data_IF_681838568732
#
_entry.id   IF_681838568732
#
_cell.length_a   1.000
_cell.length_b   1.000
_cell.length_c   1.000
_cell.angle_alpha   90.00
_cell.angle_beta   90.00
_cell.angle_gamma   90.00
#
_symmetry.space_group_name_H-M   'P 1'
#
loop_
_entity.id
_entity.type
_entity.pdbx_description
1 polymer ?
#
# COMPACT_ATOMS: atom_id res chain seq x y z
N UNK A 1 6.87 1.69 19.33
CA UNK A 1 6.32 2.94 19.68
C UNK A 1 4.95 2.88 19.08
N UNK A 2 4.11 3.89 18.41
CA UNK A 2 2.46 4.34 17.88
C UNK A 2 2.90 4.26 16.41
N UNK A 3 1.75 2.97 15.57
CA UNK A 3 2.33 3.22 14.16
C UNK A 3 1.13 3.39 13.55
N UNK A 4 0.76 4.36 13.03
CA UNK A 4 -0.52 4.65 12.14
C UNK A 4 -0.28 5.11 10.81
N UNK A 5 -1.73 4.49 10.03
CA UNK A 5 -1.83 4.73 8.45
C UNK A 5 -1.62 6.68 8.41
N UNK A 6 -1.06 7.19 7.67
CA UNK A 6 -1.62 8.58 7.58
C UNK A 6 -2.66 9.07 6.20
N UNK A 7 -3.79 8.88 7.10
CA UNK A 7 -5.25 9.08 6.31
C UNK A 7 -6.47 8.79 7.06
N UNK A 8 -7.19 9.65 6.84
CA UNK A 8 -8.58 9.74 7.40
C UNK A 8 -9.59 8.60 7.55
N UNK A 9 -10.71 8.60 8.19
CA UNK A 9 -11.52 6.93 7.84
C UNK A 9 -12.16 6.55 6.51
N UNK A 10 -12.10 7.87 5.52
CA UNK A 10 -12.91 7.91 4.60
C UNK A 10 -14.46 7.00 4.51
N UNK A 11 -15.36 8.11 5.50
CA UNK A 11 -16.83 6.62 5.65
C UNK A 11 -17.69 6.84 4.42
N UNK A 12 -17.35 7.82 3.52
CA UNK A 12 -17.61 7.15 1.64
C UNK A 12 -17.86 6.53 0.79
N UNK A 13 -16.51 5.93 1.11
CA UNK A 13 -15.80 4.44 0.51
C UNK A 13 -15.96 3.41 1.79
N UNK A 14 -16.20 3.07 3.14
CA UNK A 14 -16.26 2.43 3.57
C UNK A 14 -16.66 0.84 3.44
N UNK A 15 -16.06 -0.01 3.43
CA UNK A 15 -16.67 -1.54 2.74
C UNK A 15 -17.19 -1.29 1.26
N UNK A 16 -16.40 -0.65 0.46
CA UNK A 16 -16.43 -0.90 -0.73
C UNK A 16 -15.21 -1.08 -1.65
N UNK A 17 -13.96 -1.58 -1.22
CA UNK A 17 -13.05 -1.70 -1.78
C UNK A 17 -11.93 -0.47 -2.81
N UNK A 18 -12.58 0.50 -2.11
CA UNK A 18 -12.04 1.46 -2.70
C UNK A 18 -10.72 2.35 -2.22
N UNK A 19 -10.63 2.42 -0.87
CA UNK A 19 -9.16 2.94 -0.16
C UNK A 19 -8.14 2.63 -0.58
N UNK A 20 -7.30 3.01 -0.61
CA UNK A 20 -5.31 2.97 -0.74
C UNK A 20 -4.83 2.29 0.60
N UNK A 21 -4.84 0.83 0.21
CA UNK A 21 -3.99 0.05 1.81
C UNK A 21 -2.34 0.73 2.19
N UNK A 22 -2.02 1.33 0.91
CA UNK A 22 -0.23 1.44 1.19
C UNK A 22 0.19 2.02 2.23
N UNK A 23 -0.59 3.00 2.75
CA UNK A 23 0.07 3.65 4.31
C UNK A 23 -0.29 3.01 5.54
N UNK A 24 -1.28 1.89 5.42
CA UNK A 24 -1.25 1.04 6.57
C UNK A 24 -0.05 -0.24 6.44
N UNK A 25 0.31 -0.54 5.37
CA UNK A 25 1.47 -1.29 5.22
C UNK A 25 2.53 -0.72 5.58
N UNK A 26 3.26 0.11 5.06
CA UNK A 26 4.19 1.17 5.55
C UNK A 26 4.23 1.55 6.59
N UNK A 27 3.41 1.91 7.20
CA UNK A 27 2.98 1.58 8.76
C UNK A 27 3.38 0.39 9.95
N UNK A 28 2.88 -0.39 9.09
CA UNK A 28 3.41 -1.98 9.84
C UNK A 28 5.23 -2.45 9.37
N UNK A 29 5.57 -1.68 8.14
CA UNK A 29 7.34 -1.66 8.20
C UNK A 29 8.22 -0.92 8.61
N UNK A 30 7.57 -0.20 8.93
CA UNK A 30 7.82 1.18 10.38
C UNK A 30 7.92 0.19 11.65
N UNK A 31 6.68 -0.07 11.83
CA UNK A 31 6.93 -0.93 13.15
C UNK A 31 8.02 -2.41 13.12
N UNK A 32 7.58 -3.24 12.45
CA UNK A 32 9.00 -4.25 12.10
C UNK A 32 10.92 -3.80 11.85
N UNK A 33 10.57 -2.59 11.51
CA UNK A 33 12.01 -2.14 11.36
C UNK A 33 12.11 -0.96 13.12
N UNK A 34 11.83 -1.11 13.28
CA UNK A 34 11.57 0.22 14.64
C UNK A 34 11.34 -0.59 15.88
N UNK A 35 10.13 -1.20 16.20
CA UNK A 35 10.20 -2.01 17.54
C UNK A 35 10.37 -3.50 17.42
N UNK A 36 10.83 -4.16 15.99
CA UNK A 36 11.18 -5.57 16.08
C UNK A 36 12.16 -6.11 15.91
N UNK A 37 12.94 -4.72 15.30
CA UNK A 37 14.47 -4.97 14.52
C UNK A 37 14.54 -5.65 13.54
N UNK A 38 13.27 -5.98 12.79
CA UNK A 38 13.35 -6.84 11.57
C UNK A 38 13.36 -5.86 10.35
N UNK A 39 14.45 -5.55 10.04
CA UNK A 39 15.12 -4.34 9.10
C UNK A 39 14.81 -5.21 8.03
N UNK A 40 14.87 -6.83 7.92
CA UNK A 40 14.88 -7.46 6.72
C UNK A 40 13.72 -7.64 5.73
N UNK A 41 12.55 -7.69 6.66
CA UNK A 41 11.38 -8.21 6.12
C UNK A 41 10.57 -6.37 6.10
N UNK A 42 11.05 -5.45 6.91
CA UNK A 42 10.55 -3.98 6.54
C UNK A 42 11.17 -3.58 5.34
N UNK A 43 12.44 -3.98 5.03
CA UNK A 43 12.74 -3.88 3.66
C UNK A 43 12.46 -4.61 2.66
N UNK A 44 11.69 -5.74 3.00
CA UNK A 44 10.84 -6.52 1.95
C UNK A 44 9.76 -5.96 1.27
N UNK A 45 8.84 -5.27 2.64
CA UNK A 45 7.63 -4.56 2.26
C UNK A 45 7.92 -3.13 1.97
N UNK A 46 8.96 -2.44 1.75
CA UNK A 46 9.05 -0.93 0.77
C UNK A 46 8.95 -1.47 -0.45
N UNK A 47 10.30 -2.64 -0.57
CA UNK A 47 10.58 -2.85 -2.27
C UNK A 47 8.97 -3.56 -3.05
N UNK A 48 8.42 -3.92 -2.10
CA UNK A 48 7.19 -5.04 -2.64
C UNK A 48 6.18 -3.59 -3.12
N UNK A 49 5.88 -2.48 -1.68
CA UNK A 49 5.34 -1.72 -2.76
C UNK A 49 5.58 -0.88 -3.83
N UNK A 50 6.68 -0.39 -3.85
CA UNK A 50 8.08 0.23 -5.09
C UNK A 50 7.79 -0.50 -6.34
N UNK A 51 7.46 -1.99 -6.19
CA UNK A 51 7.34 -2.80 -7.55
C UNK A 51 5.86 -2.57 -7.76
N UNK A 52 4.55 -2.89 -6.92
CA UNK A 52 4.01 -3.17 -7.15
C UNK A 52 2.78 -1.76 -7.83
N UNK A 53 3.08 -0.43 -7.56
CA UNK A 53 3.58 0.51 -8.01
C UNK A 53 4.12 0.80 -9.31
N UNK A 54 5.38 0.49 -9.59
CA UNK A 54 6.16 0.11 -11.23
C UNK A 54 5.08 -0.68 -11.70
N UNK A 55 4.62 -1.20 -11.23
CA UNK A 55 4.37 -2.53 -12.06
C UNK A 55 2.90 -1.81 -12.83
N UNK A 56 2.09 -0.59 -12.67
CA UNK A 56 1.49 -0.09 -13.36
C UNK A 56 0.18 0.00 -11.81
N UNK A 57 0.01 -0.67 -10.89
CA UNK A 57 -1.18 -0.47 -10.05
C UNK A 57 -1.54 0.27 -9.29
N UNK A 58 -2.65 1.27 -9.45
CA UNK A 58 -3.03 2.85 -8.68
C UNK A 58 -4.74 2.59 -7.75
N UNK A 59 -4.43 2.62 -6.91
CA UNK A 59 -6.25 2.69 -6.21
C UNK A 59 -6.37 3.94 -6.54
N UNK A 60 -7.92 4.47 -6.55
CA UNK A 60 -8.70 5.52 -7.18
C UNK A 60 -8.11 6.89 -6.90
N UNK A 61 -7.57 7.19 -5.71
CA UNK A 61 -6.57 8.46 -5.43
C UNK A 61 -5.39 8.75 -5.89
N UNK A 62 -5.32 7.37 -6.04
CA UNK A 62 -3.45 7.87 -7.23
C UNK A 62 -3.65 7.18 -8.80
N UNK A 63 -4.64 7.01 -9.27
CA UNK A 63 -5.41 6.50 -10.42
C UNK A 63 -5.16 8.16 -11.83
N UNK A 64 -4.36 7.84 -12.20
CA UNK A 64 -4.81 9.10 -13.19
C UNK A 64 -4.99 8.22 -14.92
N UNK A 65 -6.06 8.57 -15.75
CA UNK A 65 -5.78 8.06 -17.00
C UNK A 65 -5.09 8.50 -18.13
N UNK A 66 -4.44 9.64 -17.82
CA UNK A 66 -3.47 9.86 -17.97
C UNK A 66 -2.19 8.78 -18.13
N UNK A 67 -1.99 8.52 -17.18
CA UNK A 67 -0.63 7.29 -17.19
C UNK A 67 -1.09 6.19 -18.06
N UNK A 68 -0.77 5.98 -18.93
CA UNK A 68 -0.71 4.79 -19.73
C UNK A 68 -0.25 3.71 -19.47
N UNK A 69 0.51 3.66 -18.42
CA UNK A 69 0.60 2.20 -17.52
C UNK A 69 -0.02 1.83 -16.20
N UNK A 70 -0.93 3.03 -16.43
CA UNK A 70 -1.69 2.79 -14.66
C UNK A 70 -3.00 1.91 -14.98
N UNK A 71 -3.00 1.00 -14.26
CA UNK A 71 -3.88 -0.35 -14.04
C UNK A 71 -4.44 -0.21 -12.36
N UNK A 72 -5.82 0.35 -12.72
CA UNK A 72 -6.73 1.02 -11.24
C UNK A 72 -6.97 -0.55 -10.69
N UNK A 73 -6.66 -0.94 -9.47
CA UNK A 73 -6.79 -1.60 -8.69
C UNK A 73 -7.88 -1.26 -7.19
N UNK A 74 -8.52 -2.25 -6.94
CA UNK A 74 -9.35 -2.15 -5.74
C UNK A 74 -8.23 -2.01 -4.52
N UNK A 75 -8.25 -1.88 -3.32
CA UNK A 75 -7.89 -1.76 -1.90
C UNK A 75 -7.04 -3.17 -1.64
N UNK A 76 -8.62 -4.35 -2.17
CA UNK A 76 -7.97 -5.56 -1.79
C UNK A 76 -6.45 -6.50 -3.21
N UNK A 77 -7.38 -5.82 -4.68
CA UNK A 77 -6.02 -6.09 -5.79
C UNK A 77 -4.89 -5.06 -5.32
N UNK A 78 -4.69 -4.15 -4.67
CA UNK A 78 -3.31 -3.45 -4.44
C UNK A 78 -2.70 -4.29 -3.56
N UNK A 79 -3.21 -4.80 -2.13
CA UNK A 79 -2.90 -5.59 -1.13
C UNK A 79 -2.21 -6.69 -1.78
N UNK A 80 -2.87 -7.60 -3.02
CA UNK A 80 -2.75 -8.98 -3.35
C UNK A 80 -1.35 -9.10 -4.61
N UNK A 81 -1.05 -7.19 -5.09
CA UNK A 81 -0.07 -6.91 -6.00
C UNK A 81 1.17 -6.60 -5.21
N UNK A 82 0.66 -6.10 -3.60
CA UNK A 82 2.58 -5.84 -3.27
C UNK A 82 2.67 -7.11 -2.56
N UNK A 83 1.56 -8.27 -1.95
CA UNK A 83 2.21 -9.53 -1.25
C UNK A 83 2.48 -10.37 -2.43
N UNK A 84 2.13 -10.31 -3.58
CA UNK A 84 2.94 -11.13 -4.59
C UNK A 84 4.26 -11.06 -5.18
N UNK A 85 4.67 -9.58 -4.52
CA UNK A 85 5.99 -8.72 -4.95
C UNK A 85 7.09 -9.20 -3.34
N UNK A 86 7.05 -9.52 -2.44
CA UNK A 86 7.24 -10.04 -1.63
C UNK A 86 8.65 -11.27 -1.66
#
# INVERSE_FOLDING_TARGET
>A
GFYEPAGGTAPDIAGQDLANPIAQILSAAMMLRHSFNETEAAAAIDTAVATAITAGHRTGDIFSAEDSNAKKASTTQMGDAIAAAI
#
